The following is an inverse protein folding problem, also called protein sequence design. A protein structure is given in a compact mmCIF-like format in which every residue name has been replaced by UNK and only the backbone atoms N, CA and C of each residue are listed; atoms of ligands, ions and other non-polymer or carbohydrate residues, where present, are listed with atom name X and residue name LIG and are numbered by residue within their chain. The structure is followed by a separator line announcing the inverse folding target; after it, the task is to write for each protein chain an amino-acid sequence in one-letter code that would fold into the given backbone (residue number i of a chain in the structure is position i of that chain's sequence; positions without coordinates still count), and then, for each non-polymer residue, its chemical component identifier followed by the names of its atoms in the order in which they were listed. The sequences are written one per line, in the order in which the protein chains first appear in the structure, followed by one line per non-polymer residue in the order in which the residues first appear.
data_IF_155192497699
#
_entry.id   IF_155192497699
#
_cell.length_a   1.000
_cell.length_b   1.000
_cell.length_c   1.000
_cell.angle_alpha   90.00
_cell.angle_beta   90.00
_cell.angle_gamma   90.00
#
_symmetry.space_group_name_H-M   'P 1'
#
loop_
_entity.id
_entity.type
_entity.pdbx_description
1 polymer ?
#
# COMPACT_ATOMS: atom_id res chain seq x y z
N UNK A 1 48.67 -44.53 32.57
CA UNK A 1 49.32 -43.26 31.90
C UNK A 1 47.76 -42.82 30.88
N UNK A 2 47.73 -41.16 30.97
CA UNK A 2 47.04 -40.93 30.80
C UNK A 2 45.96 -40.82 28.64
N UNK A 3 45.01 -40.68 29.27
CA UNK A 3 43.78 -39.65 27.55
C UNK A 3 43.06 -40.73 27.28
N UNK A 4 42.18 -40.34 26.87
CA UNK A 4 41.47 -39.13 26.63
C UNK A 4 40.67 -38.83 25.36
N UNK A 5 39.24 -39.72 24.98
CA UNK A 5 38.39 -39.33 23.54
C UNK A 5 37.65 -38.40 24.10
N UNK A 6 37.89 -37.47 23.36
CA UNK A 6 36.91 -35.79 23.50
C UNK A 6 36.55 -36.14 22.29
N UNK A 7 34.72 -35.11 22.03
CA UNK A 7 34.05 -35.53 20.83
C UNK A 7 33.81 -34.82 19.56
N UNK A 8 34.05 -34.89 18.77
CA UNK A 8 34.25 -33.62 17.92
C UNK A 8 32.94 -32.73 17.69
N UNK A 9 33.10 -31.60 17.95
CA UNK A 9 32.22 -30.56 17.95
C UNK A 9 31.92 -30.46 16.12
N UNK A 10 30.92 -30.31 14.91
CA UNK A 10 30.68 -30.16 13.76
C UNK A 10 31.09 -28.43 13.85
N UNK A 11 31.85 -27.62 13.84
CA UNK A 11 31.77 -26.03 13.43
C UNK A 11 30.65 -26.10 12.02
N UNK A 12 29.49 -25.40 12.42
CA UNK A 12 28.74 -25.04 11.43
C UNK A 12 28.63 -23.82 10.88
N UNK A 13 29.25 -23.68 9.56
CA UNK A 13 29.66 -22.41 8.94
C UNK A 13 28.84 -21.74 9.03
N UNK A 14 27.88 -20.42 9.72
CA UNK A 14 27.34 -20.08 9.40
C UNK A 14 27.83 -18.43 8.39
N UNK A 15 26.65 -18.58 7.23
CA UNK A 15 26.80 -17.63 6.44
C UNK A 15 27.29 -15.90 6.95
N UNK A 16 27.86 -15.04 6.77
CA UNK A 16 27.62 -13.76 7.03
C UNK A 16 26.40 -12.83 6.59
N UNK A 17 25.30 -13.09 5.75
CA UNK A 17 23.95 -12.48 5.49
C UNK A 17 23.27 -12.82 6.92
N UNK A 18 23.09 -14.07 7.92
CA UNK A 18 22.60 -14.06 9.15
C UNK A 18 22.30 -13.12 10.10
N UNK A 19 24.12 -12.45 10.16
CA UNK A 19 24.08 -11.69 11.22
C UNK A 19 23.80 -9.93 10.97
N UNK A 20 24.21 -10.13 9.45
CA UNK A 20 23.36 -8.16 9.20
C UNK A 20 22.06 -8.16 9.60
N UNK A 21 20.69 -9.38 9.55
CA UNK A 21 19.65 -9.26 9.84
C UNK A 21 19.48 -8.81 11.38
N UNK A 22 20.26 -9.35 12.34
CA UNK A 22 19.93 -8.91 13.65
C UNK A 22 20.36 -7.88 14.06
N UNK A 23 21.39 -7.48 13.58
CA UNK A 23 21.77 -6.07 13.57
C UNK A 23 21.06 -5.13 13.51
N UNK A 24 20.60 -4.49 12.27
CA UNK A 24 19.55 -3.71 12.15
C UNK A 24 18.48 -3.60 12.70
N UNK A 25 18.41 -4.55 13.97
CA UNK A 25 17.01 -4.33 14.93
C UNK A 25 17.18 -4.06 16.00
N UNK A 26 18.71 -3.89 16.16
CA UNK A 26 19.31 -3.60 17.34
C UNK A 26 20.14 -2.14 17.77
N UNK A 27 19.83 -1.08 17.09
CA UNK A 27 20.70 0.28 16.91
C UNK A 27 19.41 1.08 18.43
N UNK A 28 19.77 1.16 19.28
CA UNK A 28 19.41 1.89 20.61
C UNK A 28 19.83 2.91 21.00
N UNK A 29 18.87 4.22 20.73
CA UNK A 29 19.78 5.29 20.84
C UNK A 29 20.05 5.38 22.64
N UNK A 30 21.12 5.31 22.75
CA UNK A 30 21.49 6.09 24.35
C UNK A 30 21.54 7.75 24.32
N UNK A 31 21.31 8.42 24.74
CA UNK A 31 21.29 9.61 25.17
C UNK A 31 22.64 9.78 26.36
N UNK A 32 23.50 10.63 25.50
CA UNK A 32 24.85 11.11 26.40
C UNK A 32 24.53 11.90 27.65
N UNK A 33 24.12 11.48 28.70
CA UNK A 33 24.37 12.80 29.95
C UNK A 33 25.26 13.02 30.13
N UNK A 34 25.75 14.53 30.25
CA UNK A 34 26.62 15.34 30.81
C UNK A 34 26.62 15.23 32.21
N UNK A 35 27.32 15.19 33.40
CA UNK A 35 27.06 15.17 34.82
C UNK A 35 27.27 16.77 34.66
N UNK A 36 26.38 17.31 35.82
CA UNK A 36 26.81 18.38 36.04
C UNK A 36 25.97 18.67 37.92
N UNK A 37 26.59 18.71 38.45
CA UNK A 37 25.91 18.41 40.19
C UNK A 37 24.74 19.15 40.63
N UNK A 38 24.25 18.35 41.78
CA UNK A 38 23.80 18.84 43.10
C UNK A 38 22.22 19.52 43.03
N UNK A 39 21.32 18.96 43.63
CA UNK A 39 21.03 19.04 45.07
C UNK A 39 19.85 18.14 45.08
N UNK A 40 19.71 17.73 46.65
CA UNK A 40 19.13 16.46 47.40
C UNK A 40 17.20 17.21 47.42
N UNK A 41 16.53 15.82 47.18
CA UNK A 41 15.13 16.35 47.51
C UNK A 41 14.53 14.69 47.69
N UNK A 42 14.27 14.18 49.33
CA UNK A 42 13.54 12.81 49.12
C UNK A 42 11.64 13.27 48.88
N UNK A 43 10.94 12.30 48.79
CA UNK A 43 9.65 12.33 48.52
C UNK A 43 8.67 12.25 49.69
N UNK A 44 7.25 13.06 49.21
CA UNK A 44 6.19 13.32 49.95
C UNK A 44 4.81 12.58 48.76
N UNK A 45 4.31 11.54 49.75
CA UNK A 45 2.83 11.73 49.19
C UNK A 45 1.34 12.71 49.10
N UNK A 46 0.31 12.21 48.69
CA UNK A 46 -0.59 13.30 48.38
C UNK A 46 -1.81 14.16 49.39
N UNK A 47 -1.67 14.92 49.12
CA UNK A 47 -2.76 15.57 49.87
C UNK A 47 -4.31 15.77 49.33
N UNK A 48 -5.22 15.27 49.66
CA UNK A 48 -6.73 15.01 49.84
C UNK A 48 -7.27 16.73 49.47
N UNK A 49 -8.42 16.90 49.02
CA UNK A 49 -9.30 17.99 48.67
C UNK A 49 -10.52 17.22 47.77
N UNK A 50 -12.01 17.47 48.86
CA UNK A 50 -13.08 16.97 48.81
C UNK A 50 -13.59 18.64 48.16
N UNK A 51 -14.98 18.48 47.28
CA UNK A 51 -15.86 19.02 47.33
C UNK A 51 -16.67 18.41 46.58
N UNK A 52 -17.95 18.93 47.30
CA UNK A 52 -19.64 18.30 47.08
C UNK A 52 -20.42 18.67 45.55
N UNK A 53 -21.34 17.64 45.49
CA UNK A 53 -22.54 18.38 44.37
C UNK A 53 -23.21 17.10 44.18
N UNK A 54 -24.33 17.08 45.05
CA UNK A 54 -25.70 16.37 44.46
C UNK A 54 -26.20 16.82 43.53
N UNK A 55 -26.87 16.16 43.07
CA UNK A 55 -28.40 16.35 42.39
C UNK A 55 -28.81 15.16 41.69
N UNK A 56 -30.25 14.29 42.42
CA UNK A 56 -31.12 13.79 41.81
C UNK A 56 -31.67 13.92 40.93
N UNK A 57 -32.51 13.02 39.86
CA UNK A 57 -33.85 13.27 39.36
C UNK A 57 -34.06 12.60 38.54
N UNK A 58 -35.51 11.87 38.48
CA UNK A 58 -35.65 10.56 38.14
C UNK A 58 -37.15 10.44 37.02
N UNK A 59 -36.77 9.91 35.97
CA UNK A 59 -37.93 9.04 35.34
C UNK A 59 -39.41 10.26 34.68
N UNK A 60 -39.89 9.62 33.61
CA UNK A 60 -40.51 8.48 33.14
C UNK A 60 -40.27 8.29 31.34
N UNK A 61 -40.74 6.94 31.12
CA UNK A 61 -40.90 6.32 30.17
C UNK A 61 -42.75 6.37 30.29
N UNK A 62 -43.15 6.43 29.04
CA UNK A 62 -44.48 6.64 28.40
C UNK A 62 -44.69 5.23 27.56
N UNK A 63 -45.72 4.08 28.10
CA UNK A 63 -45.94 2.97 27.09
C UNK A 63 -47.78 3.62 27.10
N UNK A 64 -48.18 2.92 25.59
CA UNK A 64 -49.27 3.68 25.36
C UNK A 64 -49.83 2.93 23.83
N UNK A 65 -50.55 1.33 24.11
CA UNK A 65 -50.60 0.59 22.79
C UNK A 65 -51.87 0.93 22.14
N UNK A 66 -52.98 0.52 21.24
CA UNK A 66 -54.16 0.57 20.76
C UNK A 66 -54.66 0.42 19.20
N UNK A 67 -55.11 -0.78 19.52
CA UNK A 67 -55.88 -1.39 18.31
C UNK A 67 -57.07 -0.53 17.89
N UNK A 68 -57.20 -0.43 16.77
CA UNK A 68 -58.41 -1.01 16.01
C UNK A 68 -58.75 -1.03 14.71
N UNK A 69 -60.11 -1.98 14.43
CA UNK A 69 -60.48 -3.00 12.99
C UNK A 69 -60.71 -1.91 12.02
N UNK A 70 -60.58 -2.89 11.03
CA UNK A 70 -61.29 -2.46 9.29
C UNK A 70 -62.69 -2.30 9.91
N UNK A 71 -63.92 -2.07 8.21
CA UNK A 71 -64.28 -2.99 7.51
C UNK A 71 -64.00 -2.80 6.03
N UNK A 72 -64.57 -4.19 6.03
CA UNK A 72 -63.99 -4.12 3.73
C UNK A 72 -65.51 -3.67 3.46
N UNK A 73 -65.21 -3.12 2.34
CA UNK A 73 -66.38 -4.04 0.99
C UNK A 73 -66.13 -3.09 -0.21
N UNK A 74 -65.83 -4.36 -0.86
CA UNK A 74 -66.19 -4.55 -2.45
C UNK A 74 -65.94 -3.46 -3.52
N UNK A 75 -65.51 -3.84 -4.50
CA UNK A 75 -65.78 -3.49 -6.33
C UNK A 75 -65.19 -3.09 -7.12
N UNK A 76 -64.67 -4.21 -7.89
CA UNK A 76 -64.38 -3.50 -9.54
C UNK A 76 -62.72 -3.98 -9.91
N UNK A 77 -62.74 -4.98 -10.96
CA UNK A 77 -61.74 -4.71 -12.11
C UNK A 77 -61.97 -3.81 -12.95
N UNK A 78 -60.43 -3.28 -13.18
CA UNK A 78 -60.37 -3.55 -14.55
C UNK A 78 -58.51 -4.01 -15.11
N UNK A 79 -58.25 -4.88 -15.80
CA UNK A 79 -57.23 -5.08 -16.61
C UNK A 79 -56.35 -4.34 -16.85
N UNK A 80 -55.31 -4.64 -16.39
CA UNK A 80 -53.93 -3.60 -16.60
C UNK A 80 -52.88 -4.94 -17.01
N UNK A 81 -52.39 -4.52 -18.36
CA UNK A 81 -51.50 -5.12 -19.72
C UNK A 81 -50.31 -5.58 -18.69
N UNK A 82 -49.91 -6.85 -18.57
CA UNK A 82 -48.05 -6.94 -18.80
C UNK A 82 -47.84 -7.02 -20.36
N UNK A 83 -47.23 -6.46 -20.29
CA UNK A 83 -46.05 -5.85 -21.47
C UNK A 83 -45.20 -7.15 -20.62
N UNK A 84 -45.38 -8.25 -21.71
CA UNK A 84 -44.35 -8.80 -21.99
C UNK A 84 -42.73 -8.65 -22.74
N UNK A 85 -41.59 -7.91 -22.45
CA UNK A 85 -40.96 -7.96 -22.89
C UNK A 85 -40.33 -9.12 -23.79
N UNK A 86 -40.46 -9.42 -25.08
CA UNK A 86 -40.44 -10.19 -25.86
C UNK A 86 -38.34 -10.03 -25.63
N UNK A 87 -37.76 -11.60 -25.94
CA UNK A 87 -36.66 -11.94 -26.04
C UNK A 87 -36.16 -11.17 -27.26
N UNK A 88 -35.06 -9.43 -27.52
CA UNK A 88 -34.15 -9.52 -28.18
C UNK A 88 -33.52 -10.43 -28.94
N UNK A 89 -33.45 -10.90 -30.44
CA UNK A 89 -32.10 -11.74 -30.85
C UNK A 89 -31.00 -11.58 -30.81
N UNK A 90 -30.28 -12.83 -31.08
CA UNK A 90 -28.94 -13.23 -30.99
C UNK A 90 -28.29 -12.42 -32.53
N UNK A 91 -27.58 -11.05 -31.72
CA UNK A 91 -26.92 -10.44 -32.71
C UNK A 91 -25.04 -11.31 -32.38
N UNK A 92 -24.53 -11.40 -33.22
CA UNK A 92 -23.16 -12.36 -33.65
C UNK A 92 -22.14 -11.30 -32.86
N UNK A 93 -21.50 -11.67 -31.53
CA UNK A 93 -20.22 -11.74 -31.01
C UNK A 93 -19.19 -10.42 -31.87
N UNK A 94 -19.68 -9.51 -30.93
CA UNK A 94 -18.13 -8.63 -29.65
C UNK A 94 -18.42 -8.81 -28.71
N UNK A 95 -18.16 -9.14 -28.10
CA UNK A 95 -17.84 -8.83 -26.49
C UNK A 95 -16.86 -7.43 -26.52
N UNK A 96 -17.30 -6.40 -26.14
CA UNK A 96 -16.74 -4.38 -26.15
C UNK A 96 -16.16 -5.07 -24.70
N UNK A 97 -14.90 -5.85 -24.45
CA UNK A 97 -14.62 -5.49 -23.27
C UNK A 97 -13.60 -4.23 -23.22
N UNK A 98 -14.11 -2.98 -22.73
CA UNK A 98 -13.54 -1.97 -22.08
C UNK A 98 -12.14 -2.18 -21.71
N UNK A 99 -11.21 -2.89 -22.92
CA UNK A 99 -9.83 -2.54 -21.89
C UNK A 99 -9.72 -0.91 -21.71
N UNK A 100 -9.49 -0.87 -20.58
CA UNK A 100 -9.35 0.23 -19.73
C UNK A 100 -7.41 0.10 -20.21
N UNK A 101 -7.36 0.62 -20.88
CA UNK A 101 -5.63 0.87 -21.67
C UNK A 101 -5.25 2.64 -20.42
N UNK A 102 -4.67 1.89 -19.71
CA UNK A 102 -3.96 2.80 -19.23
C UNK A 102 -2.52 3.77 -20.26
N UNK A 103 -2.91 5.23 -20.36
CA UNK A 103 -1.69 5.14 -21.58
C UNK A 103 -0.55 5.61 -20.56
N UNK A 104 0.38 5.07 -20.42
CA UNK A 104 1.71 4.88 -19.96
C UNK A 104 2.16 5.95 -20.23
N UNK A 105 2.61 6.77 -19.03
CA UNK A 105 3.03 8.61 -19.83
C UNK A 105 4.38 7.77 -20.02
N UNK A 106 4.85 8.32 -21.34
CA UNK A 106 6.60 7.56 -21.73
C UNK A 106 7.26 8.95 -21.80
N UNK A 107 7.45 9.11 -20.32
CA UNK A 107 8.70 9.87 -19.93
C UNK A 107 9.81 9.27 -20.13
N UNK A 108 11.36 10.16 -20.64
CA UNK A 108 12.42 9.50 -20.69
C UNK A 108 13.19 10.22 -19.96
N UNK A 109 14.18 9.37 -19.22
CA UNK A 109 15.18 9.94 -17.84
C UNK A 109 16.16 10.86 -18.60
N UNK A 110 16.31 11.82 -18.37
CA UNK A 110 16.65 13.31 -18.79
C UNK A 110 17.67 13.52 -17.27
N UNK A 111 19.14 13.37 -17.72
CA UNK A 111 20.27 13.75 -16.70
C UNK A 111 19.91 15.77 -16.56
N UNK A 112 20.17 15.82 -15.60
CA UNK A 112 21.00 17.73 -15.34
C UNK A 112 21.76 17.62 -14.66
N UNK A 113 23.00 18.57 -14.67
CA UNK A 113 24.11 17.97 -14.26
C UNK A 113 24.92 19.24 -14.24
N UNK A 114 25.54 20.14 -13.37
CA UNK A 114 26.73 20.83 -13.52
C UNK A 114 27.97 20.58 -14.65
N UNK A 115 28.20 18.90 -14.19
CA UNK A 115 29.20 18.16 -14.10
C UNK A 115 29.01 17.18 -15.45
N UNK A 116 30.16 17.10 -16.30
CA UNK A 116 30.43 15.59 -17.55
C UNK A 116 30.80 14.90 -16.17
N UNK A 117 30.72 13.79 -16.77
CA UNK A 117 31.32 12.40 -16.41
C UNK A 117 33.05 12.90 -16.52
N UNK A 118 34.15 12.38 -15.83
CA UNK A 118 35.17 12.82 -15.72
C UNK A 118 36.33 11.72 -15.24
N UNK A 119 37.62 11.58 -15.15
CA UNK A 119 38.34 10.32 -15.03
C UNK A 119 37.95 9.28 -15.48
N UNK A 120 37.71 8.07 -14.50
CA UNK A 120 37.50 6.68 -15.19
C UNK A 120 36.23 6.66 -15.51
N UNK A 121 35.02 7.75 -14.94
CA UNK A 121 33.64 7.40 -15.16
C UNK A 121 33.16 6.84 -16.63
N UNK A 122 33.71 7.99 -17.60
CA UNK A 122 33.43 7.88 -18.80
C UNK A 122 33.51 6.67 -19.17
N UNK A 123 34.57 5.75 -19.48
CA UNK A 123 34.81 4.20 -19.27
C UNK A 123 33.85 3.47 -18.94
N UNK A 124 34.03 3.68 -17.26
CA UNK A 124 33.06 2.89 -16.49
C UNK A 124 31.24 2.71 -17.03
N UNK A 125 30.67 4.11 -17.29
CA UNK A 125 29.55 3.74 -17.95
C UNK A 125 29.44 3.10 -19.60
N UNK A 126 30.69 3.61 -20.14
CA UNK A 126 30.15 2.95 -21.49
C UNK A 126 30.57 1.36 -21.52
N UNK A 127 31.18 0.70 -20.72
CA UNK A 127 31.53 -0.90 -19.96
C UNK A 127 29.60 -1.53 -19.34
N UNK A 128 29.30 -0.52 -18.55
CA UNK A 128 28.08 -1.03 -18.02
C UNK A 128 27.09 -0.97 -18.78
N UNK A 129 26.59 -0.02 -19.73
CA UNK A 129 25.74 0.47 -20.53
C UNK A 129 26.03 -0.78 -21.93
N UNK A 130 27.11 -1.50 -22.45
CA UNK A 130 27.42 -2.21 -23.32
C UNK A 130 26.89 -3.48 -22.90
N UNK A 131 27.48 -4.03 -21.19
CA UNK A 131 27.13 -5.29 -20.69
C UNK A 131 25.31 -5.13 -20.45
N UNK A 132 24.54 -3.65 -20.04
CA UNK A 132 23.23 -4.41 -20.17
C UNK A 132 22.58 -3.86 -21.20
N UNK A 133 23.13 -4.19 -22.47
CA UNK A 133 22.87 -3.67 -23.99
C UNK A 133 22.82 -5.40 -24.53
N UNK A 134 23.73 -6.22 -24.06
CA UNK A 134 24.55 -6.91 -24.39
C UNK A 134 23.64 -8.28 -23.60
N UNK A 135 22.99 -8.21 -22.41
CA UNK A 135 21.91 -8.54 -21.13
C UNK A 135 22.25 -9.14 -20.36
N UNK A 136 23.98 -8.90 -20.08
CA UNK A 136 24.14 -9.14 -18.85
C UNK A 136 23.51 -8.72 -17.51
N UNK A 137 23.21 -10.00 -17.08
CA UNK A 137 21.94 -9.76 -15.84
C UNK A 137 23.13 -9.89 -14.72
N UNK A 138 24.12 -9.96 -14.64
CA UNK A 138 24.97 -9.30 -13.40
C UNK A 138 26.29 -8.62 -13.90
N UNK A 139 26.44 -7.58 -13.26
CA UNK A 139 28.10 -6.65 -13.45
C UNK A 139 28.03 -6.30 -12.06
N UNK A 140 29.68 -5.76 -11.89
CA UNK A 140 29.92 -5.03 -10.81
C UNK A 140 30.39 -3.51 -11.01
N UNK A 141 30.14 -2.38 -10.47
CA UNK A 141 31.45 -1.28 -10.62
C UNK A 141 32.22 -0.95 -9.10
N UNK A 142 33.35 -1.54 -9.69
CA UNK A 142 34.17 -1.62 -8.68
C UNK A 142 34.68 -0.27 -8.45
N UNK A 143 34.09 0.92 -7.38
CA UNK A 143 34.52 2.37 -7.45
C UNK A 143 34.42 3.09 -5.99
N UNK A 144 35.66 3.09 -6.26
CA UNK A 144 36.47 3.93 -4.73
C UNK A 144 35.20 4.94 -4.05
N UNK A 145 35.73 5.20 -2.77
CA UNK A 145 35.13 6.20 -2.02
C UNK A 145 35.25 7.38 -2.74
N UNK A 146 34.62 8.40 -2.85
CA UNK A 146 34.58 9.95 -3.84
C UNK A 146 34.64 9.69 -5.14
N UNK A 147 34.82 8.49 -5.70
CA UNK A 147 34.70 8.59 -7.10
C UNK A 147 33.79 8.94 -7.76
N UNK A 148 32.80 9.72 -7.11
CA UNK A 148 31.43 9.84 -7.62
C UNK A 148 30.50 8.69 -8.79
N UNK A 149 30.43 7.46 -7.33
CA UNK A 149 29.29 6.25 -7.74
C UNK A 149 27.90 6.55 -8.23
N UNK A 150 27.49 7.11 -7.23
CA UNK A 150 26.15 7.85 -7.85
C UNK A 150 25.59 8.25 -8.63
N UNK A 151 27.24 9.44 -9.63
CA UNK A 151 26.43 10.21 -10.57
C UNK A 151 26.79 9.26 -11.67
N UNK A 152 27.87 8.40 -11.75
CA UNK A 152 28.35 7.21 -13.02
C UNK A 152 26.80 6.19 -12.92
N UNK A 153 26.41 5.58 -12.05
CA UNK A 153 25.09 5.13 -12.25
C UNK A 153 23.36 5.98 -12.51
N UNK A 154 23.95 7.21 -11.85
CA UNK A 154 22.98 8.02 -13.00
C UNK A 154 22.89 8.12 -14.68
N UNK A 155 23.57 8.51 -14.92
CA UNK A 155 24.42 7.89 -16.61
C UNK A 155 24.16 6.87 -17.09
N UNK A 156 24.57 6.10 -16.34
CA UNK A 156 24.32 4.29 -16.74
C UNK A 156 22.34 4.47 -16.69
N UNK A 157 21.57 5.03 -15.76
CA UNK A 157 20.28 5.48 -15.95
C UNK A 157 19.39 6.20 -16.95
N UNK A 158 20.13 6.74 -17.33
CA UNK A 158 19.85 8.07 -18.42
C UNK A 158 20.67 7.06 -20.22
N UNK A 159 21.70 6.36 -20.39
CA UNK A 159 21.85 5.72 -21.37
C UNK A 159 21.22 4.33 -21.70
N UNK A 160 20.30 3.80 -20.55
CA UNK A 160 19.71 2.77 -20.81
C UNK A 160 18.23 2.95 -20.91
N UNK A 161 17.59 3.82 -20.32
CA UNK A 161 16.24 4.40 -20.43
C UNK A 161 15.17 3.39 -19.53
N UNK A 162 15.47 2.39 -18.64
CA UNK A 162 14.67 1.40 -18.41
C UNK A 162 14.76 2.20 -16.30
N UNK A 163 13.06 1.39 -15.76
CA UNK A 163 12.92 2.16 -14.54
C UNK A 163 14.06 1.44 -13.97
N UNK A 164 14.26 1.91 -12.61
CA UNK A 164 15.78 1.51 -11.86
C UNK A 164 15.06 1.21 -10.36
N UNK A 165 15.51 0.50 -9.63
CA UNK A 165 15.31 0.08 -8.28
C UNK A 165 16.93 0.14 -7.54
N UNK A 166 16.88 1.25 -7.08
CA UNK A 166 18.46 1.08 -6.32
C UNK A 166 17.92 0.73 -4.65
N UNK A 167 19.09 -0.53 -4.31
CA UNK A 167 18.59 -0.72 -2.98
C UNK A 167 19.67 -0.24 -2.17
N UNK A 168 19.49 -0.25 -0.80
CA UNK A 168 20.80 0.10 0.39
C UNK A 168 20.28 -0.25 1.42
N UNK A 169 21.17 -0.56 2.21
CA UNK A 169 21.28 -1.66 3.83
C UNK A 169 20.48 -0.68 4.73
N UNK A 170 20.73 0.89 4.61
CA UNK A 170 19.72 1.65 5.93
C UNK A 170 19.34 2.35 5.56
N UNK A 171 18.47 3.41 5.92
CA UNK A 171 17.54 4.56 6.04
C UNK A 171 18.52 5.66 5.29
N UNK A 172 19.41 5.86 6.05
CA UNK A 172 20.12 7.02 5.69
C UNK A 172 20.59 7.23 4.30
N UNK A 173 21.83 6.24 4.36
CA UNK A 173 22.16 6.13 2.92
C UNK A 173 21.03 6.05 1.21
N UNK A 174 19.71 5.26 1.77
CA UNK A 174 18.24 6.07 0.95
C UNK A 174 18.40 6.89 0.95
N UNK A 175 18.02 7.71 2.23
CA UNK A 175 17.61 8.97 2.13
C UNK A 175 18.17 10.10 1.08
N UNK A 176 19.78 10.04 1.30
CA UNK A 176 21.16 10.80 1.05
C UNK A 176 20.54 10.31 -0.54
N UNK A 177 20.96 8.93 -1.06
CA UNK A 177 20.81 8.76 -2.78
C UNK A 177 19.35 9.29 -3.31
N UNK A 178 18.62 8.76 -2.72
CA UNK A 178 17.25 9.36 -3.54
C UNK A 178 17.17 11.08 -3.40
N UNK A 179 17.88 12.23 -2.59
CA UNK A 179 17.94 12.91 -2.42
C UNK A 179 19.02 13.58 -4.03
N UNK A 180 20.29 12.84 -4.08
CA UNK A 180 21.18 13.10 -5.10
C UNK A 180 20.67 12.80 -6.24
N UNK A 181 19.97 11.72 -6.53
CA UNK A 181 18.84 11.01 -8.06
C UNK A 181 17.27 11.96 -7.95
N UNK A 182 17.30 12.70 -6.79
CA UNK A 182 16.33 14.08 -7.09
C UNK A 182 16.39 15.49 -8.05
N UNK A 183 18.14 15.27 -7.14
CA UNK A 183 18.75 16.34 -7.92
C UNK A 183 19.07 16.25 -9.51
N UNK A 184 19.41 14.55 -9.83
CA UNK A 184 20.11 14.51 -10.93
C UNK A 184 19.04 14.64 -12.29
N UNK A 185 17.81 14.20 -11.67
CA UNK A 185 16.39 13.53 -12.56
C UNK A 185 15.36 14.66 -12.04
N UNK A 186 15.59 16.28 -12.00
CA UNK A 186 14.71 16.65 -11.50
C UNK A 186 12.94 16.87 -12.13
N UNK A 187 12.96 16.48 -13.29
CA UNK A 187 11.78 16.25 -14.11
C UNK A 187 11.24 14.83 -14.50
N UNK A 188 11.84 14.17 -13.99
CA UNK A 188 11.21 12.16 -13.76
C UNK A 188 11.27 12.10 -12.34
N UNK A 189 10.45 10.82 -12.16
CA UNK A 189 9.88 9.83 -10.78
C UNK A 189 11.10 9.27 -10.24
N UNK A 190 11.35 10.30 -9.39
CA UNK A 190 12.55 9.97 -8.39
C UNK A 190 11.54 9.46 -6.66
N UNK A 191 11.25 7.88 -6.27
CA UNK A 191 10.47 8.13 -5.45
C UNK A 191 11.73 7.31 -4.12
N UNK A 192 11.29 7.54 -2.86
CA UNK A 192 11.53 6.85 -1.83
C UNK A 192 10.81 5.69 -0.90
N UNK A 193 11.50 5.05 -0.95
CA UNK A 193 10.72 3.31 -0.61
C UNK A 193 11.28 2.00 0.46
N UNK A 194 10.63 2.56 1.95
CA UNK A 194 11.33 2.04 3.05
C UNK A 194 9.93 1.74 4.20
N UNK A 195 10.44 0.97 4.74
CA UNK A 195 9.65 0.87 6.43
C UNK A 195 8.90 2.02 6.66
N UNK A 196 7.54 2.41 6.26
CA UNK A 196 6.86 3.36 7.25
C UNK A 196 6.55 3.55 8.49
N UNK A 197 7.19 2.13 9.22
CA UNK A 197 6.87 2.10 10.67
C UNK A 197 8.24 2.98 11.67
N UNK A 198 7.69 4.23 12.29
CA UNK A 198 8.94 5.02 12.96
C UNK A 198 8.75 3.65 14.05
N UNK A 199 8.71 2.91 14.73
CA UNK A 199 8.38 1.70 15.71
C UNK A 199 7.96 0.80 15.35
N UNK A 200 8.60 -0.54 15.75
CA UNK A 200 8.17 -1.64 15.29
C UNK A 200 8.30 -3.04 16.43
N UNK A 201 7.32 -3.58 17.11
CA UNK A 201 7.95 -4.43 17.17
C UNK A 201 6.91 -5.75 16.80
N UNK A 202 7.62 -6.58 16.63
CA UNK A 202 7.20 -8.00 16.14
C UNK A 202 6.65 -8.47 17.09
N UNK A 203 4.96 -9.35 16.83
CA UNK A 203 4.19 -10.28 17.52
C UNK A 203 5.28 -11.32 17.97
N UNK A 204 5.56 -11.99 19.21
CA UNK A 204 6.72 -12.64 19.12
C UNK A 204 6.18 -13.60 20.69
N UNK A 205 7.00 -15.26 20.25
CA UNK A 205 6.62 -15.71 21.72
C UNK A 205 7.86 -16.65 21.87
N UNK A 206 8.36 -16.21 23.72
CA UNK A 206 9.99 -16.55 24.45
C UNK A 206 9.41 -17.94 25.15
N UNK A 207 9.87 -19.30 24.45
CA UNK A 207 9.65 -20.04 25.19
C UNK A 207 10.34 -20.26 26.53
N UNK A 208 11.43 -19.75 26.47
CA UNK A 208 12.00 -19.73 28.11
C UNK A 208 11.67 -19.36 28.88
N UNK A 209 10.78 -18.23 28.92
CA UNK A 209 9.94 -17.14 29.85
C UNK A 209 8.51 -17.69 29.91
N UNK A 210 7.95 -18.30 28.75
CA UNK A 210 6.76 -18.37 28.62
C UNK A 210 5.94 -17.00 28.17
N UNK A 211 6.63 -16.28 27.87
CA UNK A 211 6.29 -14.44 27.51
C UNK A 211 5.70 -14.26 26.19
N UNK A 212 4.70 -13.78 25.81
CA UNK A 212 4.12 -13.52 24.87
C UNK A 212 3.86 -12.14 24.61
N UNK A 213 4.94 -11.27 23.38
CA UNK A 213 4.60 -10.18 22.79
C UNK A 213 4.26 -9.90 21.76
N UNK A 214 3.22 -8.91 22.64
CA UNK A 214 2.27 -8.40 21.48
C UNK A 214 2.76 -7.29 20.22
N UNK A 215 2.25 -7.37 19.41
CA UNK A 215 2.45 -6.55 18.08
C UNK A 215 2.51 -5.17 18.14
N UNK A 216 3.28 -3.85 18.56
CA UNK A 216 3.02 -2.64 18.49
C UNK A 216 3.87 -1.95 17.19
N UNK A 217 3.33 -1.18 16.61
CA UNK A 217 3.88 -0.14 15.75
C UNK A 217 3.15 0.76 15.53
N UNK A 218 3.66 1.87 15.54
CA UNK A 218 3.87 3.50 14.74
C UNK A 218 3.89 4.13 13.67
N UNK A 219 3.05 3.81 12.64
CA UNK A 219 3.12 4.51 11.22
C UNK A 219 3.30 5.68 11.05
N UNK A 220 4.00 6.15 10.24
CA UNK A 220 4.44 7.87 9.54
C UNK A 220 3.97 7.77 8.37
N UNK A 221 3.31 8.55 8.14
CA UNK A 221 2.03 8.72 7.30
C UNK A 221 2.80 9.20 6.03
N UNK A 222 3.90 10.39 6.17
CA UNK A 222 5.01 10.64 5.13
C UNK A 222 5.64 9.48 4.16
N UNK A 223 5.82 8.97 5.26
CA UNK A 223 6.79 7.28 4.55
C UNK A 223 5.53 6.86 3.95
N UNK A 224 4.57 6.40 4.63
CA UNK A 224 3.07 5.69 3.69
C UNK A 224 2.75 6.20 2.09
N UNK A 225 2.75 7.74 2.41
CA UNK A 225 2.38 8.29 1.29
C UNK A 225 3.87 8.19 0.28
N UNK A 226 4.99 8.15 0.15
CA UNK A 226 5.69 7.88 -0.27
C UNK A 226 6.04 6.22 -1.14
N UNK A 227 5.66 5.57 -0.24
CA UNK A 227 5.22 4.35 -0.86
C UNK A 227 4.17 4.26 -1.92
N UNK A 228 2.86 4.83 -1.14
CA UNK A 228 2.31 4.90 -2.30
C UNK A 228 2.22 5.75 -4.14
N UNK A 229 2.82 6.36 -3.88
CA UNK A 229 3.75 7.55 -5.03
C UNK A 229 5.08 6.39 -5.76
N UNK A 230 5.09 5.95 -5.17
CA UNK A 230 6.13 4.56 -5.76
C UNK A 230 5.84 3.56 -6.35
N UNK A 231 4.49 2.98 -5.94
CA UNK A 231 3.68 1.99 -6.40
C UNK A 231 3.39 2.62 -7.40
N UNK A 232 2.36 3.77 -7.76
CA UNK A 232 1.64 4.35 -8.57
C UNK A 232 2.15 4.87 -9.79
N UNK A 233 3.92 5.19 -9.50
CA UNK A 233 4.73 5.17 -10.62
C UNK A 233 4.98 4.56 -11.34
N UNK A 234 5.81 3.48 -10.93
CA UNK A 234 5.45 2.50 -11.84
C UNK A 234 4.36 1.83 -12.58
N UNK A 235 3.50 1.91 -12.31
CA UNK A 235 2.08 1.58 -13.16
C UNK A 235 1.67 2.67 -14.23
N UNK A 236 2.32 3.93 -13.58
CA UNK A 236 1.69 5.09 -14.08
C UNK A 236 2.71 5.50 -15.60
N UNK A 237 3.76 5.47 -15.21
CA UNK A 237 4.93 6.29 -16.00
C UNK A 237 6.36 5.14 -16.11
N UNK A 238 7.48 5.37 -16.71
CA UNK A 238 8.24 4.57 -17.33
C UNK A 238 9.90 4.91 -16.74
N UNK A 239 9.57 6.34 -16.59
CA UNK A 239 10.96 7.48 -15.59
C UNK A 239 11.28 7.06 -14.20
N UNK A 240 10.95 6.39 -13.93
CA UNK A 240 11.27 5.62 -12.47
C UNK A 240 12.36 4.95 -12.01
N UNK A 241 12.87 5.71 -11.10
CA UNK A 241 13.81 5.17 -9.75
C UNK A 241 13.47 5.43 -8.59
N UNK A 242 13.10 4.30 -7.87
CA UNK A 242 12.98 4.00 -6.53
C UNK A 242 14.07 3.85 -5.79
N UNK A 243 14.58 4.48 -4.67
CA UNK A 243 15.77 4.66 -3.85
C UNK A 243 14.80 3.45 -2.62
N UNK A 244 15.33 2.01 -2.37
CA UNK A 244 14.52 1.21 -1.84
C UNK A 244 15.55 0.80 -0.50
N UNK A 245 15.03 0.84 0.70
CA UNK A 245 15.47 -0.63 1.85
C UNK A 245 15.28 -2.03 1.46
N UNK A 246 15.56 -2.85 2.21
CA UNK A 246 14.88 -4.20 2.27
C UNK A 246 14.05 -4.54 2.06
N UNK A 247 12.87 -3.20 2.48
CA UNK A 247 11.40 -3.21 2.23
C UNK A 247 10.69 -3.73 1.12
N UNK A 248 11.35 -3.43 -0.13
CA UNK A 248 11.01 -3.46 -0.91
C UNK A 248 11.19 -5.33 -1.63
N UNK A 249 11.48 -6.02 -0.47
CA UNK A 249 11.16 -7.72 -0.88
C UNK A 249 10.25 -8.07 0.21
N UNK A 250 9.54 -7.28 0.57
CA UNK A 250 8.00 -7.61 1.49
C UNK A 250 6.95 -7.25 0.89
N UNK A 251 6.24 -8.35 1.70
CA UNK A 251 4.87 -8.34 0.79
C UNK A 251 4.16 -6.81 0.78
N UNK A 252 3.92 -7.09 -0.72
CA UNK A 252 2.52 -5.67 -1.00
C UNK A 252 1.59 -6.48 -0.89
N UNK A 253 0.38 -5.46 -1.48
CA UNK A 253 -1.02 -6.37 -2.47
C UNK A 253 -0.96 -6.48 -3.84
N UNK A 254 -1.26 -6.80 -4.47
CA UNK A 254 -0.99 -7.61 -5.85
C UNK A 254 -1.43 -6.19 -6.88
N UNK A 255 -0.21 -5.87 -7.65
CA UNK A 255 -0.53 -4.89 -8.30
C UNK A 255 -1.66 -4.91 -9.63
N UNK A 256 -1.91 -6.00 -9.76
CA UNK A 256 -3.14 -6.39 -10.68
C UNK A 256 -4.28 -5.86 -10.20
N UNK A 257 -4.71 -6.25 -8.64
CA UNK A 257 -5.92 -5.51 -7.85
C UNK A 257 -5.20 -4.01 -7.35
N UNK A 258 -4.39 -3.50 -7.04
CA UNK A 258 -4.33 -2.15 -7.11
C UNK A 258 -4.42 -1.71 -8.18
N UNK A 259 -4.41 -1.71 -9.11
CA UNK A 259 -4.53 -0.68 -10.70
C UNK A 259 -5.99 -1.48 -10.83
N UNK A 260 -6.01 -2.58 -10.69
CA UNK A 260 -8.21 -2.67 -10.99
C UNK A 260 -8.68 -1.48 -10.69
N UNK A 261 -8.56 -1.79 -9.34
CA UNK A 261 -9.39 -0.69 -8.08
C UNK A 261 -9.77 0.49 -8.57
N UNK A 262 -8.79 1.26 -8.95
CA UNK A 262 -8.56 2.81 -9.74
C UNK A 262 -9.68 3.33 -9.71
N UNK A 263 -10.31 4.60 -9.41
CA UNK A 263 -11.21 5.37 -10.11
C UNK A 263 -10.94 6.32 -10.92
N UNK A 264 -11.14 6.46 -12.44
CA UNK A 264 -10.92 7.43 -12.73
C UNK A 264 -12.24 7.96 -13.53
N UNK A 265 -11.39 9.45 -12.88
CA UNK A 265 -12.80 10.34 -12.97
C UNK A 265 -12.73 11.48 -14.17
N UNK A 266 -13.34 11.66 -14.93
CA UNK A 266 -13.21 12.34 -15.85
C UNK A 266 -14.18 13.46 -16.10
N UNK A 267 -14.28 15.18 -16.88
CA UNK A 267 -14.84 15.80 -17.25
C UNK A 267 -16.06 15.55 -18.15
N UNK A 268 -17.21 15.82 -18.19
CA UNK A 268 -18.72 15.17 -18.39
C UNK A 268 -18.52 14.12 -18.28
N UNK A 269 -18.46 13.21 -17.12
CA UNK A 269 -18.68 11.75 -16.65
C UNK A 269 -20.18 12.22 -16.02
N UNK A 270 -21.00 11.28 -16.14
CA UNK A 270 -22.35 11.30 -15.73
C UNK A 270 -22.11 10.72 -14.11
N UNK A 271 -22.21 11.36 -12.82
CA UNK A 271 -21.90 10.82 -11.77
C UNK A 271 -22.42 11.81 -11.14
N UNK A 272 -23.22 11.74 -10.14
CA UNK A 272 -23.83 11.88 -8.77
C UNK A 272 -22.75 12.38 -7.76
N UNK A 273 -22.60 13.80 -6.99
CA UNK A 273 -21.89 13.61 -6.04
C UNK A 273 -22.33 12.65 -4.75
N UNK A 274 -22.87 12.40 -4.46
CA UNK A 274 -23.40 11.13 -3.58
C UNK A 274 -22.86 9.77 -4.14
N UNK A 275 -22.61 9.26 -5.30
CA UNK A 275 -22.10 8.07 -6.05
C UNK A 275 -20.60 8.31 -5.93
N UNK A 276 -20.13 9.46 -6.18
CA UNK A 276 -18.47 9.91 -6.23
C UNK A 276 -17.85 9.27 -4.60
N UNK A 277 -18.85 10.18 -4.05
CA UNK A 277 -18.57 9.83 -2.27
C UNK A 277 -18.63 8.52 -1.77
N UNK A 278 -19.16 8.22 -2.37
CA UNK A 278 -19.27 6.19 -2.00
C UNK A 278 -18.50 5.36 -2.77
N UNK A 279 -18.32 5.57 -4.12
CA UNK A 279 -16.77 5.22 -4.79
C UNK A 279 -15.66 5.49 -4.23
N UNK A 280 -15.48 6.59 -3.83
CA UNK A 280 -14.26 7.26 -2.97
C UNK A 280 -14.25 6.02 -1.81
N UNK A 281 -15.11 6.08 -1.19
CA UNK A 281 -14.64 5.42 0.22
C UNK A 281 -15.15 3.53 -0.71
N UNK A 282 -15.62 3.48 -1.34
CA UNK A 282 -15.41 2.23 -1.62
C UNK A 282 -13.53 1.35 -2.25
N UNK A 283 -12.85 2.75 -2.30
CA UNK A 283 -11.35 2.17 -2.31
C UNK A 283 -10.71 2.52 -1.46
N UNK A 284 -10.92 2.70 -0.27
CA UNK A 284 -10.68 3.00 1.44
C UNK A 284 -10.43 4.52 1.85
N UNK A 285 -10.71 5.48 1.08
CA UNK A 285 -11.16 6.99 1.83
C UNK A 285 -11.81 6.84 2.82
N UNK A 286 -11.54 7.68 3.72
CA UNK A 286 -12.26 8.41 4.81
C UNK A 286 -12.98 9.57 4.80
N UNK A 287 -14.36 9.61 4.66
CA UNK A 287 -14.87 10.78 4.75
C UNK A 287 -14.74 11.44 5.91
N UNK A 288 -14.40 12.86 5.61
CA UNK A 288 -14.16 14.03 6.92
C UNK A 288 -14.89 15.02 6.20
N UNK A 289 -15.22 16.15 7.64
CA UNK A 289 -15.72 17.50 7.60
C UNK A 289 -14.77 18.34 7.94
N UNK A 290 -13.58 17.82 8.64
CA UNK A 290 -12.25 19.00 9.03
C UNK A 290 -11.84 18.94 7.72
N UNK A 291 -10.40 19.60 7.78
CA UNK A 291 -9.14 19.55 6.85
C UNK A 291 -9.04 17.91 6.44
N UNK A 292 -8.74 18.33 5.41
CA UNK A 292 -7.99 17.25 4.25
C UNK A 292 -6.36 16.47 4.41
N UNK A 293 -6.70 15.34 4.96
CA UNK A 293 -4.67 14.65 4.63
C UNK A 293 -5.24 13.70 3.60
N UNK A 294 -4.05 13.09 3.51
CA UNK A 294 -3.76 11.76 2.39
C UNK A 294 -4.85 10.56 2.65
N UNK A 295 -5.65 10.39 1.64
CA UNK A 295 -6.46 9.34 1.61
C UNK A 295 -7.60 9.97 2.24
N UNK A 296 -7.77 10.97 2.40
CA UNK A 296 -9.15 11.62 2.87
C UNK A 296 -10.25 12.35 1.31
N UNK A 297 -11.56 12.32 1.80
CA UNK A 297 -12.20 13.33 1.10
C UNK A 297 -13.51 13.95 1.50
N UNK A 298 -13.84 15.01 1.56
CA UNK A 298 -14.81 15.99 1.95
C UNK A 298 -15.75 16.28 0.62
N UNK A 299 -17.05 16.74 1.13
CA UNK A 299 -18.15 17.57 0.42
C UNK A 299 -18.24 18.50 0.77
N UNK A 300 -18.32 19.79 -0.28
CA UNK A 300 -18.42 21.08 0.01
C UNK A 300 -19.52 21.50 -0.35
N UNK A 301 -20.97 21.84 -0.61
CA UNK A 301 -21.73 22.29 -1.91
C UNK A 301 -21.60 21.31 -2.90
N UNK A 302 -21.79 21.81 -4.23
CA UNK A 302 -21.76 20.97 -5.26
C UNK A 302 -20.61 20.44 -5.37
N UNK A 303 -19.25 20.25 -4.77
CA UNK A 303 -17.77 19.85 -5.07
C UNK A 303 -17.31 18.85 -3.85
N UNK A 304 -16.65 18.36 -4.44
CA UNK A 304 -16.16 17.13 -3.49
C UNK A 304 -14.67 17.15 -3.54
N UNK A 305 -13.74 17.82 -3.10
CA UNK A 305 -12.60 17.41 -2.27
C UNK A 305 -11.45 16.26 -1.66
N UNK A 306 -11.08 15.35 -3.02
CA UNK A 306 -10.36 13.93 -2.33
C UNK A 306 -8.93 15.13 -2.74
N UNK A 307 -7.94 14.12 -0.97
CA UNK A 307 -6.85 14.31 -1.36
C UNK A 307 -6.18 12.57 -1.87
N UNK A 308 -5.27 12.56 -2.84
CA UNK A 308 -4.79 10.90 -2.36
C UNK A 308 -3.65 10.34 -1.67
N UNK A 309 -3.99 9.36 -1.62
CA UNK A 309 -2.46 9.10 -0.73
C UNK A 309 -1.64 9.22 -1.17
N UNK A 310 -1.25 9.71 -2.21
CA UNK A 310 0.15 9.29 -3.26
C UNK A 310 0.59 10.83 -3.07
N UNK A 311 -0.33 11.67 -2.99
CA UNK A 311 -0.35 13.36 -3.57
C UNK A 311 -0.11 14.30 -2.18
N UNK A 312 0.41 15.46 -2.21
CA UNK A 312 0.15 16.42 -1.34
C UNK A 312 -0.61 17.37 -1.94
N UNK A 313 -1.55 17.20 -2.48
CA UNK A 313 -2.35 18.10 -3.55
C UNK A 313 -3.47 17.78 -3.40
N UNK A 314 -4.74 18.32 -3.93
CA UNK A 314 -6.17 18.34 -3.62
C UNK A 314 -6.58 18.67 -4.81
N UNK A 315 -7.94 17.57 -4.96
CA UNK A 315 -8.16 17.32 -6.50
C UNK A 315 -9.74 17.84 -5.84
N UNK A 316 -10.52 19.05 -6.47
CA UNK A 316 -11.69 19.58 -6.46
C UNK A 316 -12.54 18.92 -7.43
N UNK A 317 -13.29 18.10 -6.99
CA UNK A 317 -14.59 18.01 -8.31
C UNK A 317 -15.66 18.95 -8.27
N UNK A 318 -15.67 19.84 -9.32
CA UNK A 318 -17.11 19.93 -9.57
C UNK A 318 -18.42 19.37 -9.78
N UNK A 319 -19.42 19.55 -9.35
CA UNK A 319 -20.75 18.82 -10.24
C UNK A 319 -21.30 19.41 -9.98
N UNK A 320 -22.26 19.65 -11.38
CA UNK A 320 -23.15 20.33 -12.03
C UNK A 320 -24.20 19.25 -12.84
N UNK A 321 -25.42 19.16 -12.41
CA UNK A 321 -26.41 18.66 -13.54
C UNK A 321 -25.67 17.01 -13.19
N UNK A 322 -25.90 16.83 -12.47
CA UNK A 322 -25.69 15.37 -12.46
C UNK A 322 -24.29 14.49 -12.88
N UNK A 323 -23.26 15.41 -13.77
CA UNK A 323 -22.08 15.60 -14.59
C UNK A 323 -20.81 16.34 -14.11
N UNK A 324 -19.70 15.70 -14.05
CA UNK A 324 -18.73 16.10 -13.43
C UNK A 324 -18.44 17.63 -14.78
N UNK A 325 -18.02 18.77 -13.60
CA UNK A 325 -18.46 20.31 -14.92
C UNK A 325 -16.73 20.26 -14.59
N UNK A 326 -15.98 19.99 -14.05
CA UNK A 326 -14.48 20.23 -13.56
C UNK A 326 -14.00 19.80 -12.48
N UNK A 327 -12.41 19.67 -12.89
CA UNK A 327 -11.72 19.11 -11.49
C UNK A 327 -10.40 20.10 -11.72
N UNK A 328 -10.54 20.26 -10.96
CA UNK A 328 -8.71 21.38 -10.03
C UNK A 328 -8.03 20.38 -9.37
N UNK A 329 -6.98 21.08 -9.49
CA UNK A 329 -6.05 20.76 -8.51
C UNK A 329 -4.98 21.44 -7.86
N UNK A 330 -5.06 21.82 -6.40
CA UNK A 330 -5.31 22.82 -5.43
C UNK A 330 -4.09 22.16 -4.73
N UNK A 331 -3.51 23.21 -4.35
CA UNK A 331 -2.15 23.72 -2.97
C UNK A 331 -2.51 23.24 -1.60
N UNK A 332 -2.66 22.18 -0.86
CA UNK A 332 -3.53 21.32 0.43
C UNK A 332 -3.44 22.55 1.71
N UNK A 333 -2.50 23.30 1.38
CA UNK A 333 -2.08 24.80 2.48
C UNK A 333 -2.64 26.12 1.83
N UNK A 334 -1.88 26.51 0.78
CA UNK A 334 -2.82 27.52 0.45
C UNK A 334 -3.61 27.90 -0.15
N UNK A 335 -4.11 26.71 -0.44
CA UNK A 335 -5.47 26.77 -1.01
C UNK A 335 -5.46 27.35 -2.48
N UNK A 336 -4.09 27.73 -3.38
CA UNK A 336 -4.05 28.44 -4.56
C UNK A 336 -4.29 27.05 -5.24
N UNK A 337 -5.01 27.49 -6.57
CA UNK A 337 -5.34 26.76 -7.89
C UNK A 337 -3.44 26.51 -8.54
N UNK A 338 -3.72 25.28 -8.68
CA UNK A 338 -2.16 24.76 -9.48
C UNK A 338 -2.63 24.64 -10.90
N UNK A 339 -3.89 24.22 -10.92
CA UNK A 339 -4.20 24.08 -12.32
C UNK A 339 -5.87 23.61 -12.55
N UNK A 340 -5.98 23.22 -13.76
CA UNK A 340 -7.39 21.68 -14.23
C UNK A 340 -7.06 21.31 -14.93
N UNK A 341 -7.20 19.93 -14.62
CA UNK A 341 -7.08 18.46 -15.48
C UNK A 341 -8.45 18.46 -15.91
N UNK A 342 -8.42 17.28 -17.61
CA UNK A 342 -9.52 17.02 -17.62
C UNK A 342 -9.82 15.11 -17.17
N UNK A 343 -9.03 15.09 -16.34
CA UNK A 343 -8.83 13.61 -16.22
C UNK A 343 -8.08 13.43 -14.84
N UNK A 344 -8.73 12.67 -13.75
CA UNK A 344 -7.78 11.90 -12.44
C UNK A 344 -7.79 10.67 -12.22
N UNK A 345 -6.91 9.84 -12.20
CA UNK A 345 -6.95 8.74 -11.41
C UNK A 345 -6.70 8.63 -10.17
N UNK A 346 -7.93 8.08 -9.10
CA UNK A 346 -7.63 8.06 -8.13
C UNK A 346 -7.19 7.01 -7.25
N UNK A 347 -6.27 6.09 -7.42
CA UNK A 347 -5.75 5.04 -7.02
C UNK A 347 -6.40 4.43 -5.25
N UNK A 348 -6.50 3.43 -4.94
CA UNK A 348 -7.13 2.83 -3.45
C UNK A 348 -5.73 3.66 -2.32
N UNK A 349 -6.69 3.93 -0.79
CA UNK A 349 -5.60 4.57 -0.23
C UNK A 349 -5.05 3.58 0.96
N UNK A 350 -4.72 1.85 0.76
CA UNK A 350 -4.71 1.30 0.77
C UNK A 350 -3.71 0.26 0.02
N UNK A 351 -2.66 -0.26 -0.19
CA UNK A 351 -1.92 -1.61 -0.87
C UNK A 351 -2.79 -2.85 -0.76
N UNK A 352 -3.23 -2.90 0.42
CA UNK A 352 -3.66 -4.36 0.44
C UNK A 352 -5.69 -4.38 0.88
N UNK A 353 -5.74 -4.54 -0.92
CA UNK A 353 -7.48 -4.61 -0.98
C UNK A 353 -8.01 -5.85 -1.05
N UNK A 354 -8.90 -6.21 -0.86
CA UNK A 354 -9.67 -7.18 -0.84
C UNK A 354 -11.31 -7.72 -1.49
N UNK A 355 -11.21 -8.01 -2.20
CA UNK A 355 -13.01 -7.99 -2.95
C UNK A 355 -13.52 -8.80 -1.91
N UNK A 356 -15.14 -8.58 -1.45
CA UNK A 356 -15.56 -9.53 -0.59
C UNK A 356 -15.73 -10.65 -1.01
N UNK A 357 -15.77 -11.31 -2.57
CA UNK A 357 -15.88 -12.17 -2.81
C UNK A 357 -14.49 -13.24 -2.03
N UNK A 358 -13.15 -12.10 -1.97
CA UNK A 358 -11.93 -12.74 -1.78
C UNK A 358 -11.76 -12.89 -0.22
N UNK A 359 -12.50 -12.06 0.32
CA UNK A 359 -12.95 -12.33 1.72
C UNK A 359 -13.69 -13.42 2.20
N UNK A 360 -14.43 -13.84 1.71
CA UNK A 360 -15.82 -14.99 1.83
C UNK A 360 -14.86 -16.31 1.72
N UNK A 361 -14.33 -16.00 0.51
CA UNK A 361 -13.10 -17.54 0.59
C UNK A 361 -12.25 -17.82 1.41
N UNK A 362 -11.11 -16.94 2.08
CA UNK A 362 -10.35 -16.67 3.02
C UNK A 362 -11.04 -17.18 4.03
N UNK A 363 -12.20 -16.92 4.72
CA UNK A 363 -12.57 -16.88 5.96
C UNK A 363 -12.88 -18.60 5.60
N UNK A 364 -13.32 -19.05 4.63
CA UNK A 364 -13.67 -20.32 4.70
C UNK A 364 -12.05 -21.07 4.41
N UNK A 365 -11.30 -20.60 3.62
CA UNK A 365 -9.99 -21.63 3.62
C UNK A 365 -9.03 -21.44 4.75
N UNK A 366 -9.49 -20.31 5.87
CA UNK A 366 -8.54 -20.15 7.32
C UNK A 366 -9.66 -21.83 8.17
N UNK A 367 -10.62 -21.53 7.69
CA UNK A 367 -11.45 -22.39 8.92
C UNK A 367 -10.94 -24.30 8.84
N UNK A 368 -10.79 -24.01 7.56
CA UNK A 368 -9.84 -25.72 6.82
C UNK A 368 -9.08 -26.03 7.71
N UNK A 369 -8.02 -24.82 7.01
CA UNK A 369 -6.44 -24.82 7.72
C UNK A 369 -6.68 -24.75 9.15
N UNK A 370 -7.34 -24.25 9.75
CA UNK A 370 -8.05 -24.16 11.23
C UNK A 370 -7.83 -25.81 11.57
N UNK A 371 -9.15 -26.40 11.52
CA UNK A 371 -9.79 -27.69 11.73
C UNK A 371 -8.27 -28.56 11.47
N UNK A 372 -7.67 -28.46 10.65
CA UNK A 372 -6.65 -29.43 10.13
C UNK A 372 -5.68 -29.64 11.26
N UNK A 373 -5.06 -28.09 11.67
CA UNK A 373 -3.81 -27.93 12.77
C UNK A 373 -3.98 -28.42 13.77
N UNK A 374 -5.67 -28.03 14.33
CA UNK A 374 -5.65 -28.61 15.37
C UNK A 374 -6.17 -30.09 15.39
N UNK A 375 -6.73 -30.69 14.30
CA UNK A 375 -6.80 -32.09 14.88
C UNK A 375 -5.10 -32.77 14.96
N UNK A 376 -4.09 -31.92 14.57
CA UNK A 376 -2.98 -32.20 14.30
C UNK A 376 -2.11 -32.33 15.64
N UNK A 377 -2.86 -31.00 16.30
CA UNK A 377 -1.98 -30.92 17.71
C UNK A 377 -2.35 -31.19 18.86
N UNK A 378 -3.54 -31.55 18.50
CA UNK A 378 -4.41 -32.73 19.62
C UNK A 378 -4.25 -34.01 19.37
N UNK A 379 -3.91 -34.77 18.62
CA UNK A 379 -2.64 -35.81 18.21
C UNK A 379 -2.27 -35.86 18.81
N UNK A 380 -1.01 -35.17 18.82
CA UNK A 380 0.42 -34.71 18.83
C UNK A 380 -0.07 -34.19 20.50
N UNK A 381 -0.61 -34.50 21.46
CA UNK A 381 -1.30 -34.13 23.16
C UNK A 381 -0.69 -32.68 23.31
N UNK A 382 -0.84 -31.96 22.21
CA UNK A 382 -0.85 -30.33 22.27
C UNK A 382 -1.54 -29.44 22.52
N UNK A 383 -2.54 -29.98 23.57
CA UNK A 383 -3.71 -29.72 24.15
C UNK A 383 -3.67 -27.89 24.48
N UNK A 384 -2.78 -27.20 25.20
CA UNK A 384 -2.90 -25.83 25.62
C UNK A 384 -2.51 -25.15 23.84
N UNK A 385 -2.08 -25.04 23.03
CA UNK A 385 -1.55 -25.05 21.42
C UNK A 385 -2.77 -25.12 20.94
N UNK A 386 -2.86 -26.23 21.13
CA UNK A 386 -4.89 -26.59 20.40
C UNK A 386 -5.94 -25.37 20.88
N UNK A 387 -6.15 -25.52 21.97
CA UNK A 387 -7.00 -24.06 22.46
C UNK A 387 -6.45 -22.77 22.72
N UNK A 388 -5.16 -22.07 22.64
CA UNK A 388 -4.60 -20.98 22.07
C UNK A 388 -4.79 -20.83 20.52
N UNK A 389 -4.59 -21.53 19.88
CA UNK A 389 -4.55 -21.05 18.86
C UNK A 389 -6.60 -20.96 18.35
N UNK A 390 -7.26 -21.99 18.86
CA UNK A 390 -8.19 -21.89 18.46
C UNK A 390 -9.15 -20.56 18.62
N UNK A 391 -8.71 -19.79 20.24
CA UNK A 391 -10.05 -19.19 20.53
C UNK A 391 -8.90 -17.66 19.96
N UNK A 392 -7.89 -17.69 19.15
CA UNK A 392 -7.30 -17.03 18.37
C UNK A 392 -8.28 -16.46 16.99
N UNK A 393 -7.92 -17.67 16.62
CA UNK A 393 -8.46 -17.57 15.12
C UNK A 393 -9.93 -17.93 15.12
N UNK A 394 -10.71 -18.07 16.24
CA UNK A 394 -12.31 -17.80 15.93
C UNK A 394 -12.66 -16.58 16.57
N UNK A 395 -11.89 -15.90 17.00
CA UNK A 395 -12.02 -14.55 17.55
C UNK A 395 -11.99 -13.45 16.63
N UNK A 396 -10.52 -13.83 15.33
CA UNK A 396 -10.09 -13.00 14.37
C UNK A 396 -11.13 -13.79 13.19
N UNK A 397 -11.17 -14.32 12.84
CA UNK A 397 -12.42 -14.80 11.51
C UNK A 397 -13.48 -14.32 12.05
N UNK A 398 -14.43 -13.91 13.09
CA UNK A 398 -15.59 -12.93 13.80
C UNK A 398 -15.43 -11.40 13.34
N UNK A 399 -13.68 -10.70 13.79
CA UNK A 399 -14.00 -9.74 13.46
C UNK A 399 -13.61 -9.61 11.98
N UNK A 400 -12.96 -10.14 11.25
CA UNK A 400 -13.05 -9.96 10.03
C UNK A 400 -14.48 -10.09 8.86
N UNK A 401 -15.28 -10.97 9.59
CA UNK A 401 -16.96 -11.09 9.35
C UNK A 401 -17.42 -9.93 9.38
N UNK A 402 -17.35 -9.10 10.45
CA UNK A 402 -18.50 -8.08 11.18
C UNK A 402 -17.42 -7.22 10.59
N UNK A 403 -16.24 -6.61 11.10
CA UNK A 403 -15.83 -5.41 10.30
C UNK A 403 -15.10 -5.37 9.78
N UNK A 404 -14.47 -6.77 9.04
CA UNK A 404 -14.10 -6.61 7.35
C UNK A 404 -12.42 -6.41 7.96
N UNK A 405 -12.08 -6.29 9.30
CA UNK A 405 -10.61 -6.30 9.67
C UNK A 405 -10.08 -6.86 11.23
N UNK A 406 -9.13 -7.50 11.00
CA UNK A 406 -8.90 -8.02 12.52
C UNK A 406 -7.19 -7.81 12.83
N UNK A 407 -6.60 -7.78 14.16
CA UNK A 407 -5.14 -7.02 14.39
C UNK A 407 -4.67 -8.32 14.12
N UNK A 408 -3.66 -7.99 13.10
CA UNK A 408 -2.77 -9.26 12.33
C UNK A 408 -3.30 -9.72 11.11
N UNK A 409 -4.00 -8.76 10.75
CA UNK A 409 -4.61 -9.70 9.44
C UNK A 409 -3.54 -10.00 8.54
N UNK A 410 -2.55 -9.44 8.43
CA UNK A 410 -1.30 -9.70 7.29
C UNK A 410 -0.98 -11.21 7.40
N UNK A 411 -1.08 -11.59 8.80
CA UNK A 411 -1.08 -13.07 9.34
C UNK A 411 -1.80 -14.02 8.24
N UNK A 412 -2.67 -13.93 7.89
CA UNK A 412 -3.68 -14.46 7.08
C UNK A 412 -3.65 -13.65 5.77
N UNK A 413 -2.89 -12.84 4.86
CA UNK A 413 -2.28 -12.63 3.86
C UNK A 413 -2.38 -13.56 2.81
N UNK A 414 -1.87 -15.01 2.94
CA UNK A 414 -2.17 -16.05 1.80
C UNK A 414 -3.28 -16.44 1.14
N UNK A 415 -4.32 -16.46 2.45
CA UNK A 415 -5.52 -16.44 2.14
C UNK A 415 -6.18 -15.69 1.23
N UNK A 416 -6.36 -14.57 1.34
CA UNK A 416 -6.51 -13.56 1.46
C UNK A 416 -6.59 -13.26 -0.55
N UNK A 417 -5.14 -13.35 -0.68
CA UNK A 417 -4.62 -13.54 -2.17
C UNK A 417 -5.31 -15.02 -3.02
N UNK A 418 -5.70 -15.58 -2.20
CA UNK A 418 -5.94 -17.03 -2.82
C UNK A 418 -4.34 -17.57 -3.24
N UNK A 419 -3.45 -17.56 -2.92
CA UNK A 419 -1.92 -17.97 -3.54
C UNK A 419 -2.08 -19.50 -2.46
N UNK A 420 -1.47 -20.24 -3.49
CA UNK A 420 -1.15 -21.51 -2.77
C UNK A 420 -0.24 -21.72 -1.63
N UNK A 421 -0.22 -22.77 -0.52
CA UNK A 421 0.88 -22.68 0.63
C UNK A 421 2.50 -22.64 -0.60
N UNK A 422 3.19 -22.31 0.32
CA UNK A 422 4.70 -21.71 -0.17
C UNK A 422 4.97 -20.85 -1.44
N UNK A 423 3.71 -20.33 -2.29
CA UNK A 423 3.76 -19.58 -3.24
C UNK A 423 4.45 -18.12 -2.79
N UNK A 424 5.09 -17.30 -3.11
CA UNK A 424 6.02 -16.32 -3.18
C UNK A 424 4.96 -14.66 -2.97
N UNK A 425 5.33 -14.16 -1.89
CA UNK A 425 4.10 -12.56 -1.91
C UNK A 425 4.43 -12.16 -3.07
N UNK A 426 3.34 -11.40 -3.34
CA UNK A 426 3.91 -9.99 -4.26
C UNK A 426 4.32 -9.12 -3.31
N UNK A 427 5.89 -8.04 -4.09
CA UNK A 427 6.44 -7.28 -3.38
C UNK A 427 6.61 -6.07 -4.62
N UNK A 428 7.59 -4.92 -4.50
CA UNK A 428 8.07 -3.80 -5.17
C UNK A 428 8.60 -4.41 -6.40
N UNK A 429 9.12 -5.49 -6.44
CA UNK A 429 9.57 -5.97 -7.86
C UNK A 429 8.56 -6.67 -8.67
N UNK A 430 7.43 -6.89 -7.47
CA UNK A 430 6.16 -7.50 -9.05
C UNK A 430 5.24 -5.75 -9.76
N UNK A 431 5.48 -5.06 -8.73
CA UNK A 431 5.08 -3.95 -9.87
C UNK A 431 6.35 -3.41 -10.86
N UNK A 432 7.27 -3.65 -10.72
CA UNK A 432 8.11 -3.50 -11.84
C UNK A 432 8.38 -4.46 -12.65
N UNK A 433 7.54 -5.96 -12.96
CA UNK A 433 7.63 -6.50 -13.68
C UNK A 433 6.17 -5.69 -14.44
N UNK A 434 5.00 -5.66 -13.30
CA UNK A 434 4.04 -5.65 -14.28
C UNK A 434 4.09 -3.79 -15.01
N UNK A 435 4.84 -3.18 -14.43
CA UNK A 435 5.29 -1.72 -15.59
C UNK A 435 5.97 -2.38 -16.85
N UNK A 436 6.79 -2.87 -16.51
CA UNK A 436 7.40 -3.50 -17.81
C UNK A 436 6.53 -3.88 -18.78
N UNK A 437 5.62 -4.94 -18.52
CA UNK A 437 4.36 -5.74 -19.57
C UNK A 437 3.35 -5.11 -20.09
N UNK A 438 2.66 -3.54 -19.32
CA UNK A 438 2.01 -2.54 -19.49
C UNK A 438 2.68 -1.72 -21.15
N UNK A 439 4.30 -1.43 -20.71
CA UNK A 439 4.95 -0.96 -21.79
C UNK A 439 5.09 -1.81 -23.18
N UNK A 440 5.31 -2.94 -22.74
CA UNK A 440 5.49 -4.23 -24.07
C UNK A 440 4.32 -3.68 -24.72
N UNK A 441 2.76 -4.09 -24.48
CA UNK A 441 1.44 -4.55 -24.69
C UNK A 441 1.43 -3.06 -25.67
N UNK A 442 1.75 -2.00 -25.02
CA UNK A 442 1.42 -0.26 -25.91
C UNK A 442 2.45 0.10 -26.48
N UNK A 443 3.42 -0.57 -26.36
CA UNK A 443 4.74 -0.76 -28.20
C UNK A 443 4.17 -1.23 -28.98
N UNK A 444 3.83 -2.89 -28.72
CA UNK A 444 3.29 -3.83 -29.95
C UNK A 444 2.11 -2.70 -30.20
N UNK A 445 1.10 -2.16 -29.62
CA UNK A 445 -0.12 -1.45 -30.20
C UNK A 445 0.48 -0.11 -30.83
N UNK A 446 1.16 0.54 -30.66
CA UNK A 446 1.69 1.69 -31.14
C UNK A 446 2.24 1.30 -32.51
N UNK A 447 2.66 0.31 -32.54
CA UNK A 447 3.65 -0.18 -33.74
C UNK A 447 2.13 -1.25 -34.76
N UNK A 448 0.89 -1.39 -34.18
CA UNK A 448 0.29 -2.31 -35.16
C UNK A 448 -0.43 -1.22 -35.64
N UNK A 449 -0.75 -0.10 -35.03
CA UNK A 449 -1.65 1.19 -34.97
C UNK A 449 -0.95 2.29 -36.39
N UNK A 450 0.14 1.73 -36.02
CA UNK A 450 1.32 2.49 -37.71
C UNK A 450 1.03 1.75 -38.78
N UNK A 451 0.53 0.80 -39.08
CA UNK A 451 0.32 -0.10 -40.44
C UNK A 451 -1.12 0.30 -40.78
N UNK A 452 -1.10 1.41 -40.69
CA UNK A 452 -1.83 1.96 -42.36
C UNK A 452 -1.59 2.02 -43.53
N UNK A 453 -1.56 1.23 -44.18
CA UNK A 453 -1.43 1.36 -45.06
C UNK A 453 -1.89 2.53 -45.96
N UNK A 454 -1.22 3.52 -46.60
CA UNK A 454 -1.62 4.33 -47.53
C UNK A 454 -1.42 4.15 -48.68
N UNK A 455 -2.15 3.76 -49.55
CA UNK A 455 -1.75 3.13 -51.01
C UNK A 455 -1.31 1.81 -51.43
#
# INVERSE_FOLDING_TARGET
MNGGSRGGFGETVVSPWRRAVSESASERSEPRVLKGNSARKTPCAPHRDRTSGVYKGSIPILIGGGISKSPARRGGHPLFRQRRIRPLAERNGELDVWILTFTVMNGRFKLKSKFKPAGDQPHAIKVLVEGLRSGRRHQTLLGVTGSGKTFTVANVIEAVQKPALVIAHNKTLAAQLAQEYKEFFPDNAVHYFVSYYDYYQPEAYMPITDTYIEKEAQINEEIERLRHASTQALLTRQDVIIVASVSCIYGLGSPEEYEKVHRKITKGMVISRGELIRSLIGIHYTRTTADLSSGMCRALGTTVEVMPQSEREIYRIEIKDDAVARIQKIDSVSRKLLGEVDTVFIFPAKHFITAEDDRTRAIETIKLELKERLKELEKNGKVLEAERLRRRTTYDLAMIREIGYCNGIENYSRHFSGKLPGEPPDTLLSYFEKGRRSTQIQTQMDADERISVNR
#
